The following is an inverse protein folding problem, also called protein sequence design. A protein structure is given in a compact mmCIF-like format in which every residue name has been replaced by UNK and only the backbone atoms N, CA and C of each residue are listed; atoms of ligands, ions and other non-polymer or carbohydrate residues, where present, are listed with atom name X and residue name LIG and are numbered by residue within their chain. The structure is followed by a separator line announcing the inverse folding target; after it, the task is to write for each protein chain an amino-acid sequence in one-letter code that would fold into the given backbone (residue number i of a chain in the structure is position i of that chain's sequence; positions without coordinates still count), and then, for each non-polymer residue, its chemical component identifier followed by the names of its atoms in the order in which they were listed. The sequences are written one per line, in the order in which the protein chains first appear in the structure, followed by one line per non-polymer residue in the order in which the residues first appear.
data_IF_019900949391
#
_entry.id   IF_019900949391
#
_cell.length_a   1.000
_cell.length_b   1.000
_cell.length_c   1.000
_cell.angle_alpha   90.00
_cell.angle_beta   90.00
_cell.angle_gamma   90.00
#
_symmetry.space_group_name_H-M   'P 1'
#
loop_
_entity.id
_entity.type
_entity.pdbx_description
1 polymer ?
#
# COMPACT_ATOMS: atom_id res chain seq x y z
N UNK A 1 16.89 -13.07 2.66
CA UNK A 1 16.67 -13.60 1.37
C UNK A 1 16.36 -13.03 -0.30
N UNK A 2 16.44 -11.38 0.37
CA UNK A 2 15.89 -10.67 -0.90
C UNK A 2 17.56 -10.63 -1.76
N UNK A 3 18.81 -10.58 -1.56
CA UNK A 3 19.78 -10.23 -2.06
C UNK A 3 20.64 -11.55 -2.51
N UNK A 4 20.11 -12.62 -1.89
CA UNK A 4 20.38 -13.82 -2.93
C UNK A 4 19.81 -14.38 -3.88
N UNK A 5 18.90 -14.17 -4.22
CA UNK A 5 18.21 -13.72 -5.36
C UNK A 5 18.33 -12.84 -6.73
N UNK A 6 19.03 -11.42 -6.30
CA UNK A 6 19.57 -10.26 -7.08
C UNK A 6 20.48 -11.13 -7.49
N UNK A 7 21.88 -11.56 -6.70
CA UNK A 7 22.90 -11.83 -7.17
C UNK A 7 23.07 -13.12 -8.64
N UNK A 8 22.06 -14.09 -8.26
CA UNK A 8 21.73 -15.18 -9.61
C UNK A 8 21.62 -14.56 -10.79
N UNK A 9 20.37 -13.60 -11.12
CA UNK A 9 20.39 -12.74 -11.80
C UNK A 9 21.27 -12.10 -13.02
N UNK A 10 21.95 -11.82 -11.99
CA UNK A 10 23.01 -10.88 -12.80
C UNK A 10 24.11 -11.67 -13.94
N UNK A 11 24.20 -12.93 -13.67
CA UNK A 11 25.17 -13.95 -14.57
C UNK A 11 25.18 -14.44 -15.46
N UNK A 12 24.24 -13.93 -16.35
CA UNK A 12 23.79 -14.57 -17.51
C UNK A 12 22.70 -13.76 -18.50
N UNK A 13 23.69 -12.70 -18.81
CA UNK A 13 22.75 -12.11 -19.99
C UNK A 13 22.34 -12.96 -21.35
N UNK A 14 21.44 -12.71 -21.79
CA UNK A 14 20.65 -13.48 -23.03
C UNK A 14 21.50 -13.09 -24.35
N UNK A 15 21.53 -13.81 -25.28
CA UNK A 15 22.54 -14.04 -26.48
C UNK A 15 22.10 -13.12 -27.77
N UNK A 16 20.85 -12.44 -27.90
CA UNK A 16 20.28 -12.38 -28.51
C UNK A 16 19.59 -10.79 -28.85
N UNK A 17 19.92 -9.75 -28.41
CA UNK A 17 19.57 -8.46 -28.17
C UNK A 17 20.04 -7.18 -29.31
N UNK A 18 19.15 -6.81 -30.42
CA UNK A 18 19.81 -5.48 -30.70
C UNK A 18 21.03 -4.20 -30.05
N UNK A 19 21.87 -4.07 -30.33
CA UNK A 19 23.04 -3.40 -29.59
C UNK A 19 22.19 -2.20 -28.97
N UNK A 20 21.62 -1.50 -30.26
CA UNK A 20 21.36 -0.01 -29.63
C UNK A 20 20.13 -0.06 -28.61
N UNK A 21 19.21 -1.26 -28.89
CA UNK A 21 18.13 -1.33 -27.59
C UNK A 21 18.69 -1.95 -26.34
N UNK A 22 19.70 -2.35 -26.46
CA UNK A 22 20.62 -2.73 -25.22
C UNK A 22 20.82 -2.16 -23.93
N UNK A 23 21.68 -0.68 -25.04
CA UNK A 23 22.37 0.09 -23.92
C UNK A 23 20.59 1.05 -23.79
N UNK A 24 20.13 1.39 -24.32
CA UNK A 24 18.94 2.24 -23.34
C UNK A 24 17.77 1.81 -22.56
N UNK A 25 18.48 0.62 -22.66
CA UNK A 25 17.35 -0.70 -21.41
C UNK A 25 18.48 -0.64 -20.49
N UNK A 26 19.94 -0.46 -20.33
CA UNK A 26 20.80 -0.91 -19.57
C UNK A 26 20.79 0.70 -18.83
N UNK A 27 20.80 1.73 -19.95
CA UNK A 27 20.80 3.67 -19.03
C UNK A 27 19.30 3.56 -18.12
N UNK A 28 18.30 3.47 -18.59
CA UNK A 28 17.24 3.56 -17.78
C UNK A 28 17.07 2.28 -16.46
N UNK A 29 17.41 1.26 -16.44
CA UNK A 29 18.42 0.43 -15.28
C UNK A 29 19.01 1.11 -14.27
N UNK A 30 20.22 1.48 -14.97
CA UNK A 30 21.06 2.15 -14.40
C UNK A 30 20.54 3.34 -13.84
N UNK A 31 19.73 4.16 -14.55
CA UNK A 31 19.39 5.40 -13.60
C UNK A 31 17.96 5.28 -12.69
N UNK A 32 16.85 4.09 -12.92
CA UNK A 32 16.29 3.58 -11.89
C UNK A 32 17.06 3.03 -10.74
N UNK A 33 17.74 2.37 -10.62
CA UNK A 33 18.82 1.57 -9.74
C UNK A 33 19.32 3.18 -8.60
N UNK A 34 20.44 4.06 -9.49
CA UNK A 34 20.52 5.40 -9.30
C UNK A 34 19.38 6.08 -8.22
N UNK A 35 18.31 6.39 -8.93
CA UNK A 35 17.31 7.25 -8.42
C UNK A 35 17.26 5.98 -6.89
N UNK A 36 16.87 5.21 -7.11
CA UNK A 36 16.21 4.18 -6.16
C UNK A 36 17.15 4.24 -4.71
N UNK A 37 18.81 3.85 -5.03
CA UNK A 37 19.90 4.30 -4.37
C UNK A 37 19.87 5.74 -3.50
N UNK A 38 19.74 6.88 -3.86
CA UNK A 38 19.76 7.92 -3.75
C UNK A 38 18.33 8.29 -2.81
N UNK A 39 17.09 7.54 -2.96
CA UNK A 39 15.86 7.90 -2.20
C UNK A 39 16.11 7.02 -1.40
N UNK A 40 17.13 5.70 -1.12
CA UNK A 40 17.29 5.10 0.25
C UNK A 40 18.52 5.80 0.69
N UNK A 41 19.14 6.11 0.53
CA UNK A 41 20.17 7.04 1.05
C UNK A 41 19.45 8.72 1.76
N UNK A 42 18.89 9.18 0.83
CA UNK A 42 17.41 10.43 1.42
C UNK A 42 17.07 9.60 2.64
N UNK A 43 15.91 8.39 2.98
CA UNK A 43 15.49 7.82 3.76
C UNK A 43 16.58 7.62 4.82
N UNK A 44 17.48 7.30 4.93
CA UNK A 44 18.57 6.26 5.71
C UNK A 44 19.14 7.70 6.33
N UNK A 45 19.52 8.91 5.49
CA UNK A 45 20.29 10.00 6.51
C UNK A 45 19.16 10.47 6.86
N UNK A 46 17.55 10.67 6.43
CA UNK A 46 16.42 11.19 7.97
C UNK A 46 17.04 10.55 9.15
N UNK A 47 16.45 9.06 9.01
CA UNK A 47 16.25 8.22 9.98
C UNK A 47 17.82 8.46 11.15
N UNK A 48 18.98 8.32 10.13
CA UNK A 48 20.14 8.50 11.44
C UNK A 48 20.35 9.74 11.57
N UNK A 49 19.98 10.96 10.78
CA UNK A 49 20.10 12.03 11.53
C UNK A 49 19.14 12.16 12.60
N UNK A 50 17.64 11.60 12.50
CA UNK A 50 16.84 11.56 13.43
C UNK A 50 17.19 10.81 14.81
N UNK A 51 17.59 9.46 14.89
CA UNK A 51 17.95 8.50 15.98
C UNK A 51 19.17 9.16 16.72
N UNK A 52 20.33 10.03 15.92
CA UNK A 52 20.83 10.68 16.41
C UNK A 52 20.58 12.00 17.21
N UNK A 53 19.64 12.87 16.83
CA UNK A 53 19.26 13.71 18.09
C UNK A 53 18.03 13.27 18.99
N UNK A 54 17.41 11.96 18.88
CA UNK A 54 16.79 11.41 19.95
C UNK A 54 17.70 11.09 21.33
N UNK A 55 18.74 10.68 20.69
CA UNK A 55 20.13 9.99 22.18
C UNK A 55 20.84 11.23 22.51
N UNK A 56 20.60 11.98 22.14
CA UNK A 56 22.25 12.97 22.56
C UNK A 56 21.03 13.88 23.71
N UNK A 57 20.13 13.83 24.13
CA UNK A 57 19.70 14.42 25.51
C UNK A 57 19.40 13.87 26.69
N UNK A 58 20.59 13.59 27.55
CA UNK A 58 20.15 13.05 28.96
C UNK A 58 21.69 13.08 29.74
N UNK A 59 21.66 14.68 29.87
CA UNK A 59 22.96 14.82 30.90
C UNK A 59 21.95 15.32 32.28
N UNK A 60 21.92 15.58 33.63
CA UNK A 60 21.33 15.19 34.41
C UNK A 60 21.32 16.43 35.43
N UNK A 61 21.64 17.47 35.08
CA UNK A 61 21.37 18.77 35.88
C UNK A 61 20.51 19.87 35.29
N UNK A 62 19.43 19.60 34.23
CA UNK A 62 18.54 20.74 33.48
C UNK A 62 16.99 20.78 33.47
N UNK A 63 16.58 20.25 34.84
CA UNK A 63 15.22 20.21 34.84
C UNK A 63 14.78 21.36 34.90
N UNK A 64 14.93 22.90 34.52
CA UNK A 64 14.13 23.45 34.04
C UNK A 64 14.44 23.79 32.55
N UNK A 65 15.11 23.56 31.77
CA UNK A 65 15.21 23.33 30.55
C UNK A 65 14.30 22.08 30.14
N UNK A 66 14.30 21.27 30.77
CA UNK A 66 13.71 20.19 30.48
C UNK A 66 12.04 20.05 30.41
N UNK A 67 11.60 21.32 31.31
CA UNK A 67 10.07 21.92 31.17
C UNK A 67 9.68 22.60 29.67
N UNK A 68 10.45 23.50 29.41
CA UNK A 68 10.61 24.25 28.53
C UNK A 68 10.71 23.44 27.00
N UNK A 69 12.15 22.75 26.83
CA UNK A 69 11.99 21.77 25.66
C UNK A 69 11.02 20.91 25.80
N UNK A 70 10.32 20.27 26.93
CA UNK A 70 9.09 19.38 26.84
C UNK A 70 8.01 19.89 26.19
N UNK A 71 7.75 21.32 26.71
CA UNK A 71 6.85 22.30 26.17
C UNK A 71 6.73 22.50 23.97
N UNK A 72 8.04 22.62 24.09
CA UNK A 72 8.55 23.14 22.58
C UNK A 72 7.96 21.58 21.57
N UNK A 73 8.26 20.24 22.27
CA UNK A 73 8.58 18.94 22.10
C UNK A 73 7.26 18.45 21.44
N UNK A 74 6.42 18.67 22.65
CA UNK A 74 5.05 18.35 22.92
C UNK A 74 4.26 19.77 21.50
N UNK A 75 4.32 20.90 21.66
CA UNK A 75 3.76 21.59 20.29
C UNK A 75 4.20 21.12 19.42
N UNK A 76 5.64 21.34 19.29
CA UNK A 76 6.11 20.30 17.48
C UNK A 76 5.33 19.20 17.07
N UNK A 77 4.81 18.08 18.41
CA UNK A 77 4.61 16.83 17.96
C UNK A 77 2.44 17.73 17.56
N UNK A 78 2.49 17.91 18.37
CA UNK A 78 1.16 18.71 18.02
C UNK A 78 0.88 18.68 16.26
N UNK A 79 1.74 19.80 16.26
CA UNK A 79 1.44 20.52 15.07
C UNK A 79 1.96 19.18 13.88
N UNK A 80 2.68 18.57 13.91
CA UNK A 80 3.15 17.46 13.11
C UNK A 80 2.18 15.79 12.87
N UNK A 81 1.84 16.07 14.17
CA UNK A 81 0.75 15.03 14.18
C UNK A 81 -0.64 14.91 13.43
N UNK A 82 -0.89 16.60 13.32
CA UNK A 82 -2.60 17.00 12.55
C UNK A 82 -2.06 15.88 11.31
N UNK A 83 -2.72 15.54 10.83
CA UNK A 83 -3.00 14.22 9.91
C UNK A 83 -3.50 15.00 8.89
N UNK A 84 -4.34 16.22 8.96
CA UNK A 84 -5.00 17.71 7.91
C UNK A 84 -3.82 17.93 7.39
N UNK A 85 -2.53 17.93 7.57
CA UNK A 85 -1.49 18.71 6.72
C UNK A 85 -0.75 17.96 5.75
N UNK A 86 -0.72 16.33 6.05
CA UNK A 86 -0.29 15.37 4.72
C UNK A 86 -1.18 14.93 4.33
N UNK A 87 -2.73 15.27 4.61
CA UNK A 87 -3.66 14.90 3.53
C UNK A 87 -3.98 16.02 2.76
N UNK A 88 -3.52 17.57 2.75
CA UNK A 88 -4.29 18.56 2.19
C UNK A 88 -2.57 18.41 1.17
N UNK A 89 -0.98 17.96 1.51
CA UNK A 89 -0.18 17.82 0.64
C UNK A 89 -0.63 16.95 -0.52
N UNK A 90 -0.71 15.58 0.05
CA UNK A 90 -1.07 14.44 -0.78
C UNK A 90 -1.86 14.20 -1.61
N UNK A 91 -3.31 15.12 -1.35
CA UNK A 91 -4.27 15.41 -2.13
C UNK A 91 -4.48 15.51 -3.32
N UNK A 92 -3.76 16.78 -3.89
CA UNK A 92 -3.68 17.14 -5.13
C UNK A 92 -2.98 16.81 -5.97
N UNK A 93 -1.69 16.19 -5.29
CA UNK A 93 -0.85 15.22 -6.28
C UNK A 93 -1.62 13.94 -6.36
N UNK A 94 -2.36 13.13 -5.73
CA UNK A 94 -3.49 12.17 -6.29
C UNK A 94 -4.42 12.31 -7.25
N UNK A 95 -5.25 14.06 -7.09
CA UNK A 95 -5.99 13.87 -8.09
C UNK A 95 -5.30 14.15 -9.06
N UNK A 96 -3.51 14.70 -8.97
CA UNK A 96 -3.02 15.06 -10.60
C UNK A 96 -2.59 13.78 -11.30
N UNK A 97 -2.40 13.18 -10.63
CA UNK A 97 -2.07 11.03 -10.80
C UNK A 97 -3.32 10.83 -11.27
N UNK A 98 -4.82 11.20 -10.67
CA UNK A 98 -6.19 10.31 -11.60
C UNK A 98 -6.21 10.85 -12.95
N UNK A 99 -5.87 11.96 -13.06
CA UNK A 99 -6.52 12.99 -14.42
C UNK A 99 -4.77 12.12 -15.36
N UNK A 100 -3.89 12.35 -14.63
CA UNK A 100 -2.88 11.57 -15.89
C UNK A 100 -3.32 10.28 -16.27
N UNK A 101 -3.74 9.16 -15.41
CA UNK A 101 -3.69 8.12 -15.41
C UNK A 101 -5.13 8.15 -16.67
N UNK A 102 -5.84 8.90 -16.58
CA UNK A 102 -6.80 8.94 -17.34
C UNK A 102 -6.51 9.30 -18.73
N UNK A 103 -5.82 10.29 -18.53
CA UNK A 103 -5.61 10.60 -19.64
C UNK A 103 -4.84 10.11 -20.50
N UNK A 104 -4.15 9.21 -19.95
CA UNK A 104 -2.96 7.80 -20.85
C UNK A 104 -4.22 6.76 -21.30
N UNK A 105 -5.03 6.80 -20.80
CA UNK A 105 -5.88 5.21 -21.02
C UNK A 105 -6.72 6.09 -22.47
N UNK A 106 -7.32 7.36 -22.47
CA UNK A 106 -8.02 7.66 -23.36
C UNK A 106 -6.81 8.00 -24.42
N UNK A 107 -5.72 8.36 -24.48
CA UNK A 107 -4.59 8.16 -25.17
C UNK A 107 -4.44 6.66 -26.19
N UNK A 108 -4.49 5.68 -24.98
CA UNK A 108 -3.97 4.11 -25.75
C UNK A 108 -5.30 3.75 -26.68
N UNK A 109 -6.09 4.25 -26.51
CA UNK A 109 -7.48 4.02 -27.01
C UNK A 109 -7.89 5.37 -28.20
N UNK A 110 -6.93 5.80 -28.68
CA UNK A 110 -7.30 6.78 -29.86
C UNK A 110 -7.16 6.04 -31.16
N UNK A 111 -7.35 4.55 -31.05
CA UNK A 111 -7.47 3.75 -32.28
C UNK A 111 -9.19 3.42 -32.11
N UNK A 112 -9.46 3.02 -30.83
CA UNK A 112 -11.32 2.90 -31.18
C UNK A 112 -12.21 4.06 -31.48
N UNK A 113 -11.67 4.96 -32.05
CA UNK A 113 -12.38 6.30 -32.46
C UNK A 113 -13.71 5.61 -32.53
N UNK A 114 -14.27 6.68 -32.34
CA UNK A 114 -15.77 6.98 -33.07
C UNK A 114 -17.18 6.66 -32.11
N UNK A 115 -17.06 5.92 -31.39
CA UNK A 115 -18.25 5.23 -30.27
C UNK A 115 -18.36 5.05 -28.69
N UNK A 116 -19.17 6.57 -28.39
CA UNK A 116 -20.05 6.56 -26.78
C UNK A 116 -18.81 5.97 -25.78
N UNK A 117 -17.72 6.04 -25.45
CA UNK A 117 -17.49 6.26 -24.35
C UNK A 117 -17.52 7.55 -23.26
N UNK A 118 -17.91 7.58 -22.59
CA UNK A 118 -17.81 8.97 -21.39
C UNK A 118 -16.28 8.96 -21.14
N UNK A 119 -16.21 10.16 -20.58
CA UNK A 119 -14.99 10.07 -20.22
C UNK A 119 -14.53 9.15 -18.68
N UNK A 120 -14.34 8.74 -18.70
CA UNK A 120 -14.69 7.14 -17.35
C UNK A 120 -13.74 7.85 -16.51
N UNK A 121 -13.83 7.94 -15.32
CA UNK A 121 -12.81 7.72 -14.27
C UNK A 121 -12.67 6.39 -14.34
N UNK A 122 -11.40 6.17 -14.17
CA UNK A 122 -11.14 4.43 -13.93
C UNK A 122 -11.56 3.60 -13.11
N UNK A 123 -12.08 2.84 -13.42
CA UNK A 123 -12.85 1.88 -11.67
C UNK A 123 -11.80 1.68 -11.28
N UNK A 124 -11.60 1.78 -9.55
CA UNK A 124 -10.38 1.56 -8.96
C UNK A 124 -10.30 0.13 -8.91
N UNK A 125 -10.87 -0.94 -9.01
CA UNK A 125 -11.05 -2.12 -8.67
C UNK A 125 -12.34 -2.63 -9.46
N UNK A 126 -11.97 -4.36 -9.98
CA UNK A 126 -13.68 -4.96 -9.92
C UNK A 126 -13.42 -5.62 -8.95
N UNK A 127 -14.64 -5.67 -8.21
CA UNK A 127 -14.22 -6.41 -6.58
C UNK A 127 -14.69 -7.92 -7.10
N UNK A 128 -14.47 -8.12 -8.18
CA UNK A 128 -14.97 -9.60 -8.48
C UNK A 128 -13.97 -10.38 -9.23
N UNK A 129 -13.07 -9.31 -9.47
CA UNK A 129 -11.89 -9.99 -10.04
C UNK A 129 -10.91 -11.04 -9.14
N UNK A 130 -10.68 -12.04 -9.51
CA UNK A 130 -9.58 -12.99 -8.95
C UNK A 130 -8.13 -12.85 -8.20
N UNK A 131 -7.94 -11.74 -9.64
CA UNK A 131 -6.42 -11.14 -9.28
C UNK A 131 -6.08 -10.15 -8.36
N UNK A 132 -4.58 -10.26 -7.78
CA UNK A 132 -4.52 -8.90 -6.92
C UNK A 132 -5.27 -8.78 -5.59
N UNK A 133 -5.80 -10.02 -5.04
CA UNK A 133 -6.60 -9.59 -3.77
C UNK A 133 -6.25 -9.37 -2.47
N UNK A 134 -5.41 -9.95 -2.68
CA UNK A 134 -3.87 -9.15 -1.35
C UNK A 134 -3.99 -8.04 -1.20
N UNK A 135 -3.38 -7.55 -2.04
CA UNK A 135 -2.85 -5.80 -3.05
C UNK A 135 -4.01 -5.56 -2.43
N UNK A 136 -5.33 -5.31 -2.97
CA UNK A 136 -6.48 -4.77 -3.12
C UNK A 136 -7.19 -4.90 -1.35
N UNK A 137 -6.67 -5.76 -0.66
CA UNK A 137 -7.17 -5.96 0.60
C UNK A 137 -6.07 -5.25 1.56
N UNK A 138 -4.66 -5.13 1.48
CA UNK A 138 -3.78 -4.04 1.98
C UNK A 138 -4.28 -2.73 1.62
N UNK A 139 -4.90 -2.74 0.33
CA UNK A 139 -4.77 -1.04 0.70
C UNK A 139 -6.46 -0.55 1.41
N UNK A 140 -7.53 -1.44 1.20
CA UNK A 140 -8.48 -1.39 1.83
C UNK A 140 -7.98 -1.38 3.45
N UNK A 141 -7.20 -1.75 4.20
CA UNK A 141 -6.88 -2.03 5.75
C UNK A 141 -5.62 -0.71 5.77
N UNK A 142 -5.35 0.31 5.06
CA UNK A 142 -4.67 1.45 5.04
C UNK A 142 -5.94 1.98 4.95
N UNK A 143 -6.58 2.29 4.21
CA UNK A 143 -8.40 3.17 4.22
C UNK A 143 -8.68 2.75 5.65
N UNK A 144 -9.09 1.19 6.05
CA UNK A 144 -9.85 1.67 7.34
C UNK A 144 -8.75 2.15 8.29
N UNK A 145 -8.13 1.98 8.10
CA UNK A 145 -6.73 2.58 9.52
C UNK A 145 -6.70 3.67 9.41
N UNK A 146 -6.35 4.40 8.54
CA UNK A 146 -6.66 5.95 8.29
C UNK A 146 -8.38 6.61 8.20
N UNK A 147 -9.19 5.82 8.55
CA UNK A 147 -11.09 6.19 8.45
C UNK A 147 -10.52 5.81 10.16
N UNK A 148 -10.63 5.15 11.16
CA UNK A 148 -10.05 4.49 12.35
C UNK A 148 -9.51 6.02 12.98
N UNK A 149 -8.74 6.24 12.40
CA UNK A 149 -8.00 7.20 12.91
C UNK A 149 -8.68 8.66 13.35
N UNK A 150 -9.24 9.12 12.08
CA UNK A 150 -10.52 9.96 12.05
C UNK A 150 -11.49 10.26 13.07
N UNK A 151 -12.00 9.11 13.34
CA UNK A 151 -13.27 8.29 14.05
C UNK A 151 -12.90 8.64 15.59
N UNK A 152 -11.10 8.05 16.03
CA UNK A 152 -10.65 7.97 17.14
C UNK A 152 -10.37 9.63 17.63
N UNK A 153 -9.81 10.19 16.36
CA UNK A 153 -9.97 11.86 16.89
C UNK A 153 -11.49 12.63 16.92
N UNK A 154 -12.07 12.48 16.42
CA UNK A 154 -13.41 12.82 16.03
C UNK A 154 -14.11 12.25 17.70
N UNK A 155 -13.96 10.87 17.95
CA UNK A 155 -14.18 10.91 19.50
C UNK A 155 -13.99 11.31 20.76
N UNK A 156 -12.66 11.74 20.41
CA UNK A 156 -12.14 12.13 21.74
C UNK A 156 -12.04 13.58 21.31
N UNK A 157 -11.50 14.48 20.66
CA UNK A 157 -11.95 15.51 20.37
C UNK A 157 -13.37 16.03 21.39
N UNK A 158 -12.69 16.80 22.15
CA UNK A 158 -13.64 17.61 23.20
C UNK A 158 -13.91 18.84 22.76
N UNK A 159 -13.90 19.22 21.53
CA UNK A 159 -14.04 20.54 21.13
C UNK A 159 -15.52 20.74 21.48
N UNK A 160 -15.45 21.77 22.02
CA UNK A 160 -17.10 22.80 22.10
C UNK A 160 -17.55 22.91 20.81
N UNK A 161 -18.80 22.80 21.03
CA UNK A 161 -20.06 22.85 19.63
C UNK A 161 -19.53 23.91 19.04
N UNK A 162 -19.14 23.95 17.96
CA UNK A 162 -18.76 24.66 16.99
C UNK A 162 -19.57 25.42 16.37
N UNK A 163 -19.35 26.98 16.71
CA UNK A 163 -20.52 28.20 15.99
C UNK A 163 -21.17 27.71 14.95
N UNK A 164 -20.50 26.81 14.32
CA UNK A 164 -21.35 27.01 12.41
C UNK A 164 -22.25 25.37 12.15
N UNK A 165 -22.95 24.64 13.43
CA UNK A 165 -23.56 23.62 13.62
C UNK A 165 -23.61 22.59 13.40
N UNK A 166 -24.19 21.80 13.66
CA UNK A 166 -24.24 20.30 13.73
C UNK A 166 -23.87 19.47 12.23
N UNK A 167 -24.77 20.04 11.82
CA UNK A 167 -24.80 19.53 9.64
C UNK A 167 -23.28 19.75 9.22
N UNK A 168 -22.62 21.03 9.57
CA UNK A 168 -21.34 21.40 9.00
C UNK A 168 -20.51 20.81 9.54
N UNK A 169 -20.22 20.30 10.64
CA UNK A 169 -19.40 19.13 11.57
C UNK A 169 -19.68 17.68 10.77
N UNK A 170 -20.66 17.04 10.28
CA UNK A 170 -21.05 16.20 9.92
C UNK A 170 -20.25 16.53 8.19
N UNK A 171 -20.78 17.34 7.73
CA UNK A 171 -20.56 17.45 6.25
C UNK A 171 -18.83 17.47 5.88
N UNK A 172 -18.03 18.07 6.59
CA UNK A 172 -16.66 18.57 6.95
C UNK A 172 -16.04 16.80 7.30
N UNK A 173 -16.59 16.29 8.11
CA UNK A 173 -16.09 14.57 8.01
C UNK A 173 -16.31 13.81 7.45
N UNK A 174 -17.82 13.90 6.17
CA UNK A 174 -17.46 12.84 5.03
C UNK A 174 -16.82 13.30 4.19
N UNK A 175 -16.09 14.86 4.40
CA UNK A 175 -15.98 15.31 2.67
C UNK A 175 -13.84 14.58 3.43
N UNK A 176 -13.87 14.82 4.73
CA UNK A 176 -12.40 13.92 5.10
C UNK A 176 -12.36 12.59 4.75
N UNK A 177 -13.07 11.54 4.91
CA UNK A 177 -13.26 10.30 4.91
C UNK A 177 -13.29 10.10 3.25
N UNK A 178 -14.00 11.23 2.13
CA UNK A 178 -13.70 10.96 0.84
C UNK A 178 -12.61 11.10 0.36
N UNK A 179 -11.80 12.28 1.05
CA UNK A 179 -10.41 12.85 0.49
C UNK A 179 -9.91 11.87 1.13
N UNK A 180 -9.23 10.53 1.80
CA UNK A 180 -8.89 9.95 2.06
C UNK A 180 -8.77 8.64 1.08
N UNK A 181 -10.09 8.32 0.49
CA UNK A 181 -10.53 7.06 -0.44
C UNK A 181 -9.71 7.90 -1.73
N UNK A 182 -10.26 8.66 -1.98
CA UNK A 182 -9.14 9.63 -3.22
C UNK A 182 -7.60 9.54 -3.19
N UNK A 183 -7.34 9.73 -1.91
CA UNK A 183 -6.01 9.87 -1.91
C UNK A 183 -5.45 8.65 -2.23
N UNK A 184 -5.74 7.42 -1.52
CA UNK A 184 -4.91 6.12 -2.37
C UNK A 184 -5.99 5.66 -3.88
N UNK A 185 -6.67 6.46 -4.38
CA UNK A 185 -6.98 5.82 -5.45
C UNK A 185 -6.34 5.52 -6.70
N UNK A 186 -5.07 6.65 -6.82
CA UNK A 186 -3.82 5.75 -7.85
C UNK A 186 -3.14 5.06 -7.15
N UNK A 187 -3.30 4.11 -6.65
CA UNK A 187 -2.54 3.37 -6.20
C UNK A 187 -3.59 2.28 -6.47
N UNK A 188 -4.60 2.24 -6.24
CA UNK A 188 -5.65 1.17 -6.46
C UNK A 188 -5.70 1.33 -8.07
N UNK A 189 -6.28 2.24 -8.73
CA UNK A 189 -6.01 2.07 -9.98
C UNK A 189 -4.69 1.71 -11.16
N UNK A 190 -3.35 2.21 -10.52
CA UNK A 190 -2.42 1.43 -11.20
C UNK A 190 -2.22 -0.02 -10.85
N UNK A 191 -2.59 -0.84 -10.29
CA UNK A 191 -2.73 -2.54 -9.76
C UNK A 191 -3.64 -2.45 -10.71
N UNK A 192 -4.90 -2.20 -11.56
CA UNK A 192 -5.77 -2.63 -12.84
C UNK A 192 -5.10 -2.43 -14.26
N UNK A 193 -4.07 -1.12 -14.19
CA UNK A 193 -3.29 -0.36 -15.39
C UNK A 193 -1.71 -1.59 -15.60
N UNK A 194 -1.81 -2.41 -16.49
CA UNK A 194 -0.98 -2.72 -17.21
C UNK A 194 0.08 -2.20 -17.88
N UNK A 195 0.08 -0.59 -17.43
CA UNK A 195 1.26 0.44 -17.88
C UNK A 195 2.46 0.76 -16.95
N UNK A 196 3.83 0.35 -17.13
CA UNK A 196 4.69 0.51 -16.58
C UNK A 196 4.45 1.99 -16.17
N UNK A 197 4.22 2.74 -16.85
CA UNK A 197 4.22 4.34 -16.49
C UNK A 197 3.26 4.25 -15.12
N UNK A 198 2.41 4.23 -15.21
CA UNK A 198 0.98 4.22 -14.36
C UNK A 198 1.57 3.51 -12.57
N UNK A 199 2.23 2.42 -12.99
CA UNK A 199 2.83 1.42 -11.37
C UNK A 199 3.63 2.54 -11.12
N UNK A 200 4.63 3.15 -12.05
CA UNK A 200 6.11 3.81 -11.67
C UNK A 200 5.75 4.93 -10.90
N UNK A 201 4.70 5.71 -11.54
CA UNK A 201 4.28 6.97 -10.81
C UNK A 201 3.15 6.91 -9.67
N UNK A 202 2.57 5.50 -9.53
CA UNK A 202 2.62 5.51 -7.94
C UNK A 202 3.08 4.64 -6.95
N UNK A 203 4.05 3.72 -7.72
CA UNK A 203 5.51 3.35 -6.78
C UNK A 203 5.86 4.89 -6.09
N UNK A 204 6.36 6.28 -6.90
CA UNK A 204 6.80 7.04 -6.71
C UNK A 204 5.68 7.86 -5.64
N UNK A 205 4.60 7.52 -5.97
CA UNK A 205 3.68 8.47 -4.61
C UNK A 205 3.41 7.59 -3.39
N UNK A 206 3.61 6.59 -3.32
CA UNK A 206 3.72 6.00 -2.41
C UNK A 206 5.10 5.70 -1.13
N UNK A 207 6.05 6.41 -1.80
CA UNK A 207 7.49 6.18 -1.50
C UNK A 207 7.36 7.55 -0.01
N UNK A 208 6.96 9.00 -0.49
CA UNK A 208 6.53 9.47 0.26
C UNK A 208 5.97 10.04 1.16
N UNK A 209 4.75 9.16 0.80
CA UNK A 209 3.48 8.60 1.96
C UNK A 209 4.30 7.57 3.04
N UNK A 210 4.70 6.40 2.68
CA UNK A 210 5.37 5.40 3.83
C UNK A 210 6.29 6.62 4.57
N UNK A 211 7.09 6.68 3.83
CA UNK A 211 8.73 8.07 4.49
C UNK A 211 7.81 9.18 5.59
N UNK A 212 6.76 9.63 5.04
CA UNK A 212 5.91 11.19 5.90
C UNK A 212 5.51 9.89 6.92
N UNK A 213 5.35 8.89 7.14
CA UNK A 213 4.24 8.17 7.78
C UNK A 213 5.27 7.50 9.23
N UNK A 214 6.63 7.21 8.95
CA UNK A 214 7.51 6.78 9.48
C UNK A 214 8.16 8.22 10.18
N UNK A 215 8.40 9.14 9.88
CA UNK A 215 9.06 10.51 10.06
C UNK A 215 7.96 10.70 11.22
N UNK A 216 6.35 10.94 10.69
CA UNK A 216 4.96 11.93 11.75
C UNK A 216 5.38 10.60 12.70
N UNK A 217 4.70 9.59 13.15
CA UNK A 217 4.92 8.23 13.74
C UNK A 217 5.81 8.18 14.73
N UNK A 218 7.15 8.25 14.13
CA UNK A 218 8.45 7.97 14.69
C UNK A 218 8.99 9.30 15.14
N UNK A 219 8.61 10.67 14.67
CA UNK A 219 8.55 11.57 15.78
C UNK A 219 8.35 11.87 17.14
N UNK A 220 6.92 11.64 17.02
CA UNK A 220 6.16 11.38 18.02
C UNK A 220 6.04 10.35 18.93
N UNK A 221 6.69 9.05 18.88
CA UNK A 221 6.35 7.67 19.56
C UNK A 221 6.37 7.93 21.31
N UNK A 222 5.35 7.43 21.84
CA UNK A 222 5.09 7.93 22.97
C UNK A 222 4.85 8.69 23.63
N UNK A 223 4.37 9.73 22.37
CA UNK A 223 3.25 11.41 22.69
C UNK A 223 1.63 10.49 22.43
N UNK A 224 1.33 9.87 23.15
CA UNK A 224 -0.29 9.98 23.00
C UNK A 224 -1.05 11.14 23.75
N UNK A 225 -1.88 11.87 22.69
CA UNK A 225 -2.74 13.24 22.97
C UNK A 225 -3.71 12.64 24.16
N UNK A 226 -3.31 12.38 24.93
CA UNK A 226 -4.06 11.91 26.25
C UNK A 226 -4.84 13.03 26.74
N UNK A 227 -5.21 13.76 25.72
CA UNK A 227 -6.67 14.75 25.74
C UNK A 227 -5.93 15.97 26.54
N UNK A 228 -7.14 16.54 26.10
CA UNK A 228 -6.99 18.41 26.46
C UNK A 228 -7.78 18.28 27.79
N UNK A 229 -7.51 16.93 28.83
CA UNK A 229 -8.15 17.01 30.15
C UNK A 229 -7.18 16.96 31.17
N UNK A 230 -5.56 16.72 30.83
CA UNK A 230 -4.82 16.75 31.79
C UNK A 230 -3.55 17.76 31.82
N UNK A 231 -3.34 18.60 32.49
CA UNK A 231 -2.48 19.58 32.84
C UNK A 231 -0.93 18.84 32.27
N UNK A 232 -0.02 19.97 31.19
CA UNK A 232 1.58 19.65 30.75
C UNK A 232 2.45 19.16 31.89
N UNK A 233 1.74 19.40 32.90
CA UNK A 233 2.51 18.82 34.39
C UNK A 233 2.22 17.17 34.59
N UNK A 234 1.12 16.93 34.65
CA UNK A 234 0.64 15.50 35.10
C UNK A 234 0.43 14.92 34.32
N UNK A 235 0.95 15.60 32.38
CA UNK A 235 0.93 14.22 31.19
C UNK A 235 2.59 13.94 31.58
N UNK A 236 3.66 14.70 31.60
CA UNK A 236 5.05 14.63 32.12
C UNK A 236 5.31 13.76 32.89
N UNK A 237 4.55 13.49 33.87
CA UNK A 237 4.64 12.70 35.37
C UNK A 237 3.93 10.86 34.78
N UNK A 238 2.81 11.37 34.35
CA UNK A 238 2.42 10.00 33.51
C UNK A 238 3.29 9.24 32.54
N UNK A 239 4.31 9.97 31.89
CA UNK A 239 5.59 9.97 31.08
C UNK A 239 6.44 9.06 31.58
N UNK A 240 6.83 9.95 32.72
CA UNK A 240 8.07 9.08 33.65
C UNK A 240 7.53 7.73 34.16
N UNK A 241 6.58 7.20 34.76
CA UNK A 241 6.12 6.23 34.92
C UNK A 241 4.83 5.07 34.38
N UNK A 242 4.84 5.40 33.03
CA UNK A 242 4.24 4.55 32.04
C UNK A 242 4.78 4.67 30.64
N UNK A 243 6.01 5.78 30.38
CA UNK A 243 6.56 5.80 29.24
C UNK A 243 6.87 4.90 27.95
N UNK A 244 7.30 3.43 28.67
CA UNK A 244 7.61 2.69 28.17
C UNK A 244 6.25 1.69 27.63
N UNK A 245 5.32 1.98 28.09
CA UNK A 245 3.84 1.34 27.80
C UNK A 245 3.31 2.00 26.63
N UNK A 246 3.46 3.57 27.01
CA UNK A 246 2.92 4.39 25.57
C UNK A 246 3.83 4.01 24.32
N UNK A 247 5.20 3.56 24.53
CA UNK A 247 5.90 3.94 22.85
C UNK A 247 5.08 2.12 22.25
N UNK A 248 5.44 1.23 23.38
CA UNK A 248 5.13 -0.32 23.10
C UNK A 248 3.23 -0.46 22.42
N UNK A 249 2.32 0.87 23.30
CA UNK A 249 1.30 0.79 22.41
C UNK A 249 1.26 1.37 21.05
N UNK A 250 2.06 2.47 21.08
CA UNK A 250 2.36 3.11 19.90
C UNK A 250 2.52 2.62 18.66
N UNK A 251 3.28 1.81 18.96
CA UNK A 251 3.92 0.51 18.31
C UNK A 251 3.22 0.08 18.07
N UNK A 252 2.33 -1.08 18.32
CA UNK A 252 1.36 -2.21 18.05
C UNK A 252 0.35 -1.31 17.27
N UNK A 253 -0.25 -0.60 17.83
CA UNK A 253 -1.16 0.06 17.18
C UNK A 253 -1.23 0.51 15.43
N UNK A 254 0.04 1.03 15.68
CA UNK A 254 0.62 1.43 14.19
C UNK A 254 1.27 0.36 13.00
N UNK A 255 1.39 -1.02 14.17
CA UNK A 255 2.28 -1.85 13.02
C UNK A 255 1.54 -2.12 11.79
N UNK A 256 0.25 -2.38 11.91
CA UNK A 256 -0.57 -3.11 10.47
C UNK A 256 -0.72 -1.90 9.80
N UNK A 257 -0.44 -0.67 10.09
CA UNK A 257 -0.09 0.60 9.14
C UNK A 257 1.19 0.29 8.19
N UNK A 258 2.07 0.55 9.06
CA UNK A 258 3.21 0.03 8.14
C UNK A 258 3.58 -0.73 7.67
N UNK A 259 3.20 -2.34 8.14
CA UNK A 259 3.26 -3.43 6.89
C UNK A 259 2.49 -3.33 6.11
N UNK A 260 1.17 -3.05 5.91
CA UNK A 260 0.02 -2.61 4.69
C UNK A 260 1.11 -1.70 3.87
N UNK A 261 1.41 -0.07 4.06
CA UNK A 261 2.21 0.20 3.31
C UNK A 261 3.67 -0.45 2.93
N UNK A 262 4.45 -0.46 3.58
CA UNK A 262 5.54 -1.69 3.40
C UNK A 262 5.29 -2.27 1.91
N UNK A 263 4.13 -3.41 2.61
CA UNK A 263 3.75 -4.07 1.70
C UNK A 263 3.68 -3.79 0.29
N UNK A 264 2.62 -3.29 0.22
CA UNK A 264 2.28 -2.14 -1.13
C UNK A 264 3.68 -1.52 -1.72
N UNK A 265 4.40 -0.74 -1.28
CA UNK A 265 5.65 0.08 -1.76
C UNK A 265 6.30 -1.59 -2.54
N UNK A 266 6.69 -2.31 -1.50
CA UNK A 266 7.56 -3.82 -2.03
C UNK A 266 6.53 -4.26 -2.92
N UNK A 267 5.01 -4.64 -3.37
CA UNK A 267 4.70 -4.85 -4.64
C UNK A 267 4.52 -4.20 -5.43
N UNK A 268 4.98 -2.82 -5.47
CA UNK A 268 4.75 -2.03 -6.76
C UNK A 268 6.55 -2.12 -7.67
N UNK A 269 7.30 -2.32 -6.63
CA UNK A 269 8.51 -2.70 -6.23
C UNK A 269 8.84 -3.92 -7.67
N UNK A 270 8.28 -4.55 -6.52
CA UNK A 270 8.30 -6.27 -7.46
C UNK A 270 7.35 -6.04 -9.22
N UNK A 271 6.77 -5.63 -8.93
CA UNK A 271 6.06 -5.57 -10.64
C UNK A 271 6.52 -4.29 -11.64
N UNK A 272 7.09 -3.65 -11.12
CA UNK A 272 8.27 -2.71 -11.62
C UNK A 272 9.09 -3.29 -12.12
N UNK A 273 10.13 -3.78 -11.42
CA UNK A 273 11.04 -5.17 -12.09
C UNK A 273 9.93 -5.58 -12.91
N UNK A 274 9.77 -6.74 -12.45
CA UNK A 274 9.40 -7.52 -13.16
C UNK A 274 8.89 -7.07 -14.93
N UNK A 275 8.23 -6.05 -15.12
CA UNK A 275 7.44 -4.95 -16.42
C UNK A 275 8.67 -4.98 -16.90
N UNK A 276 9.51 -4.13 -16.09
CA UNK A 276 11.04 -3.77 -16.80
C UNK A 276 11.69 -4.99 -17.72
N UNK A 277 11.82 -5.73 -16.59
CA UNK A 277 13.23 -7.45 -17.42
C UNK A 277 12.04 -8.09 -18.04
N UNK A 278 10.82 -8.39 -17.96
CA UNK A 278 10.00 -9.72 -18.43
C UNK A 278 9.84 -9.26 -19.53
N UNK A 279 9.09 -8.15 -20.16
CA UNK A 279 8.10 -7.20 -20.73
C UNK A 279 9.26 -7.14 -22.11
N UNK A 280 10.50 -7.04 -21.94
CA UNK A 280 10.96 -6.90 -22.98
C UNK A 280 11.01 -7.98 -24.00
N UNK A 281 11.75 -9.37 -22.81
CA UNK A 281 11.61 -10.41 -23.47
C UNK A 281 10.78 -11.53 -24.26
N UNK A 282 9.51 -10.71 -23.84
CA UNK A 282 8.00 -11.29 -24.56
C UNK A 282 8.06 -10.82 -25.81
N UNK A 283 8.58 -9.94 -26.39
CA UNK A 283 8.52 -9.32 -27.65
C UNK A 283 8.73 -10.12 -28.93
N UNK A 284 9.50 -11.92 -28.63
CA UNK A 284 9.44 -12.53 -29.48
C UNK A 284 9.60 -14.13 -28.79
N UNK A 285 8.22 -14.51 -29.39
CA UNK A 285 7.57 -15.93 -29.11
C UNK A 285 8.40 -16.64 -27.78
N UNK A 286 7.03 -16.25 -26.57
CA UNK A 286 7.54 -17.34 -25.86
C UNK A 286 6.23 -17.07 -24.49
N UNK A 287 5.87 -18.45 -24.53
CA UNK A 287 4.51 -19.58 -23.59
C UNK A 287 5.04 -19.07 -22.12
N UNK A 288 6.39 -18.10 -21.38
CA UNK A 288 5.84 -17.92 -20.02
C UNK A 288 4.55 -16.94 -19.91
N UNK A 289 4.14 -17.09 -19.17
CA UNK A 289 2.42 -16.76 -17.70
C UNK A 289 4.10 -16.24 -16.81
N UNK A 290 3.38 -14.75 -16.64
CA UNK A 290 4.10 -14.17 -15.50
C UNK A 290 3.81 -15.28 -14.20
N UNK A 291 4.82 -15.18 -13.56
CA UNK A 291 4.83 -15.93 -11.85
C UNK A 291 3.67 -15.31 -10.77
N UNK A 292 3.61 -13.92 -11.23
CA UNK A 292 3.09 -13.19 -10.36
C UNK A 292 1.76 -13.21 -11.05
N UNK A 293 0.54 -14.43 -10.13
CA UNK A 293 -0.65 -14.89 -10.11
C UNK A 293 -1.59 -13.97 -11.11
N UNK A 294 -1.46 -14.12 -12.32
CA UNK A 294 -2.24 -14.21 -13.74
C UNK A 294 -2.45 -15.33 -13.77
N UNK A 295 -2.67 -16.53 -13.32
CA UNK A 295 -3.14 -17.37 -13.41
C UNK A 295 -4.31 -17.26 -14.87
N UNK A 296 -4.12 -17.60 -16.22
CA UNK A 296 -5.51 -16.77 -16.72
C UNK A 296 -6.87 -16.90 -15.74
N UNK A 297 -7.70 -16.16 -15.80
CA UNK A 297 -9.03 -16.44 -15.37
C UNK A 297 -9.14 -17.80 -16.15
N UNK A 298 -9.58 -17.66 -17.32
CA UNK A 298 -9.49 -18.77 -18.27
C UNK A 298 -8.75 -19.93 -17.96
N UNK A 299 -7.45 -20.17 -17.84
CA UNK A 299 -7.14 -21.27 -16.99
C UNK A 299 -7.54 -22.22 -15.89
N UNK A 300 -8.09 -20.91 -14.67
CA UNK A 300 -8.36 -21.19 -13.49
C UNK A 300 -9.58 -21.91 -13.27
N UNK A 301 -10.73 -21.22 -14.52
CA UNK A 301 -12.20 -21.61 -14.55
C UNK A 301 -11.84 -22.72 -15.36
N UNK A 302 -11.14 -23.19 -16.21
CA UNK A 302 -11.19 -24.15 -17.18
C UNK A 302 -10.23 -25.12 -16.14
N UNK A 303 -9.72 -25.15 -15.51
CA UNK A 303 -9.01 -26.09 -14.68
C UNK A 303 -10.50 -26.56 -13.35
N UNK A 304 -11.01 -25.18 -12.98
CA UNK A 304 -12.41 -25.42 -12.11
C UNK A 304 -13.25 -26.64 -12.58
N UNK A 305 -13.42 -26.21 -13.71
CA UNK A 305 -14.77 -27.00 -14.71
C UNK A 305 -14.33 -28.12 -14.64
N UNK A 306 -13.48 -28.19 -15.19
CA UNK A 306 -12.79 -29.58 -15.54
C UNK A 306 -12.16 -30.53 -13.88
N UNK A 307 -12.22 -29.88 -12.60
CA UNK A 307 -12.42 -30.85 -11.16
C UNK A 307 -14.16 -30.81 -10.94
N UNK A 308 -15.04 -30.30 -11.21
CA UNK A 308 -16.30 -30.51 -11.34
C UNK A 308 -16.74 -31.53 -11.95
N UNK A 309 -16.10 -31.86 -13.64
CA UNK A 309 -16.80 -32.87 -14.35
C UNK A 309 -15.88 -34.12 -13.77
N UNK A 310 -14.50 -34.34 -13.01
CA UNK A 310 -14.12 -35.29 -12.67
C UNK A 310 -14.56 -35.68 -11.48
N UNK A 311 -15.53 -34.93 -10.75
CA UNK A 311 -16.34 -35.54 -9.69
C UNK A 311 -17.31 -36.17 -9.91
N UNK A 312 -18.23 -35.54 -10.70
CA UNK A 312 -19.18 -36.22 -11.56
C UNK A 312 -18.83 -37.41 -12.13
N UNK A 313 -18.07 -38.02 -12.88
CA UNK A 313 -17.51 -39.11 -13.51
C UNK A 313 -17.15 -40.24 -12.50
N UNK A 314 -16.48 -39.49 -11.22
CA UNK A 314 -15.90 -40.57 -10.28
C UNK A 314 -17.44 -41.31 -9.37
N UNK A 315 -18.34 -39.90 -8.98
CA UNK A 315 -19.61 -40.62 -8.25
C UNK A 315 -20.71 -41.69 -9.28
N UNK A 316 -20.43 -41.73 -10.82
CA UNK A 316 -20.86 -42.58 -11.62
C UNK A 316 -20.37 -43.82 -11.74
N UNK A 317 -19.27 -43.67 -11.72
CA UNK A 317 -18.28 -44.60 -11.45
C UNK A 317 -18.79 -45.57 -9.72
N UNK A 318 -18.98 -45.29 -9.34
CA UNK A 318 -19.15 -45.62 -7.78
C UNK A 318 -20.45 -46.05 -7.60
N UNK A 319 -21.63 -46.13 -8.09
CA UNK A 319 -22.93 -45.85 -8.23
C UNK A 319 -23.09 -47.37 -8.69
N UNK A 320 -22.33 -47.28 -9.82
CA UNK A 320 -22.53 -48.53 -10.86
C UNK A 320 -21.45 -49.96 -10.32
N UNK A 321 -20.75 -49.64 -9.16
CA UNK A 321 -20.11 -50.69 -8.81
C UNK A 321 -20.71 -50.81 -7.23
N UNK A 322 -21.61 -50.15 -6.58
CA UNK A 322 -22.80 -50.21 -5.36
C UNK A 322 -23.92 -51.31 -6.09
N UNK A 323 -24.70 -51.34 -7.93
CA UNK A 323 -25.21 -51.53 -7.98
C UNK A 323 -24.74 -53.28 -8.43
N UNK A 324 -23.81 -53.60 -8.89
CA UNK A 324 -23.35 -54.82 -9.24
C UNK A 324 -23.29 -55.78 -8.24
N UNK A 325 -23.02 -55.16 -7.10
CA UNK A 325 -23.23 -55.95 -5.91
C UNK A 325 -24.32 -56.29 -5.09
N UNK A 326 -25.47 -55.75 -5.32
CA UNK A 326 -26.39 -56.46 -4.79
C UNK A 326 -27.30 -57.05 -6.28
N UNK A 327 -27.17 -56.61 -7.00
CA UNK A 327 -27.65 -57.70 -7.89
C UNK A 327 -27.12 -59.01 -8.08
N UNK A 328 -25.97 -59.47 -7.15
CA UNK A 328 -25.14 -60.57 -7.30
C UNK A 328 -25.70 -61.77 -5.79
N UNK A 329 -26.38 -60.85 -4.79
CA UNK A 329 -26.93 -61.48 -3.64
C UNK A 329 -28.32 -61.78 -3.91
N UNK A 330 -28.94 -61.79 -4.89
CA UNK A 330 -29.99 -62.72 -5.35
C UNK A 330 -30.55 -63.46 -6.06
N UNK A 331 -29.58 -64.43 -6.29
CA UNK A 331 -29.01 -64.82 -7.51
C UNK A 331 -28.43 -66.32 -6.47
N UNK A 332 -28.37 -66.22 -5.27
CA UNK A 332 -28.17 -67.54 -4.33
C UNK A 332 -29.36 -68.13 -3.70
N UNK A 333 -30.54 -68.16 -3.61
CA UNK A 333 -31.65 -69.09 -2.89
C UNK A 333 -32.27 -69.45 -4.10
#
# INVERSE_FOLDING_TARGET
MMITSFLFLLQKPPPLLNPINRDLVRLSLVAGLLLFFLLLLLVITTVVHFTSFQFGIIDEKRIENIVNDTVRLVTRCEKISDYRIGNLFMFPISLALILLFSWFIKSDKKCLKHCDGRPGIIPPIEPFRTANRFTTATVFGILAFEVLKIFEEVLFSTTEPSKQGVLFELLERIAVVLLVGMRYYPVLASLQLRNIFCRFMSWLYILPDLTFTIYREGSCMGFLPLSKRFSAIEESKLRLEWGSWFIIYGLVKNTPHFVCLSYIASELTVRLWYDSCYKQLKSKKSIWISPIIEYDEYNFSKYYVMKLFRRTVSMNKNINSVNNTVNTSDEEQ
#
